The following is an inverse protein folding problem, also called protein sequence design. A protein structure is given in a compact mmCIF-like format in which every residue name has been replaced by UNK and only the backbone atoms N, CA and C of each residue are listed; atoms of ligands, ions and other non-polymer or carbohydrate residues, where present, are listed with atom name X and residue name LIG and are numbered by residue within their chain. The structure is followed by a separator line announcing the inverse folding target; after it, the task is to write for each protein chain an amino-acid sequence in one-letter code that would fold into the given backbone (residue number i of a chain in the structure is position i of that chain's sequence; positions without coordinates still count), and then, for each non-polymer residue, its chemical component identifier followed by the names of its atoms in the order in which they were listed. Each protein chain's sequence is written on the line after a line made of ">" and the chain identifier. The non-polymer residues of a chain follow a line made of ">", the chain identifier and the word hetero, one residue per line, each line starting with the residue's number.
data_IF_455800732275
#
_entry.id   IF_455800732275
#
_cell.length_a   1.000
_cell.length_b   1.000
_cell.length_c   1.000
_cell.angle_alpha   90.00
_cell.angle_beta   90.00
_cell.angle_gamma   90.00
#
_symmetry.space_group_name_H-M   'P 1'
#
loop_
_entity.id
_entity.type
_entity.pdbx_description
1 polymer ?
#
# COMPACT_ATOMS: atom_id res chain seq x y z
N UNK A 1 6.09 21.55 19.26
CA UNK A 1 5.92 19.92 19.31
C UNK A 1 4.42 19.23 19.36
N UNK A 2 3.96 19.24 18.37
CA UNK A 2 2.76 18.44 18.05
C UNK A 2 3.63 17.83 16.59
N UNK A 3 3.94 16.34 16.95
CA UNK A 3 3.51 15.94 15.69
C UNK A 3 2.59 15.19 15.60
N UNK A 4 1.75 15.41 15.08
CA UNK A 4 0.45 15.10 14.61
C UNK A 4 0.07 13.55 14.13
N UNK A 5 -0.62 12.65 14.68
CA UNK A 5 -0.85 11.24 14.46
C UNK A 5 -1.30 10.80 13.29
N UNK A 6 -0.76 11.66 12.52
CA UNK A 6 -0.52 11.22 10.85
C UNK A 6 0.67 10.27 10.01
N UNK A 7 1.64 10.33 11.00
CA UNK A 7 3.19 9.22 10.42
C UNK A 7 2.65 7.92 10.97
N UNK A 8 2.00 7.63 11.20
CA UNK A 8 1.70 6.46 12.09
C UNK A 8 1.38 4.83 10.91
N UNK A 9 0.52 5.31 10.10
CA UNK A 9 0.03 4.74 9.15
C UNK A 9 0.82 4.84 7.62
N UNK A 10 1.03 5.70 7.33
CA UNK A 10 2.01 6.39 6.25
C UNK A 10 3.12 5.94 6.03
N UNK A 11 3.87 6.15 7.61
CA UNK A 11 5.17 5.42 8.12
C UNK A 11 5.48 4.28 7.61
N UNK A 12 4.40 3.09 8.07
CA UNK A 12 4.73 1.73 7.97
C UNK A 12 4.06 1.16 6.57
N UNK A 13 4.00 2.44 5.82
CA UNK A 13 3.65 2.18 4.30
C UNK A 13 4.48 2.86 3.28
N UNK A 14 5.37 3.44 3.63
CA UNK A 14 6.00 3.76 2.66
C UNK A 14 7.26 3.68 1.97
N UNK A 15 7.98 2.36 2.71
CA UNK A 15 8.93 1.47 1.76
C UNK A 15 7.71 1.08 0.63
N UNK A 16 6.91 0.59 1.28
CA UNK A 16 6.19 -0.12 -0.09
C UNK A 16 5.43 0.44 -0.80
N UNK A 17 5.10 1.72 -1.11
CA UNK A 17 4.23 2.46 -1.87
C UNK A 17 5.37 3.53 -2.78
N UNK A 18 6.41 3.75 -1.71
CA UNK A 18 7.22 5.08 -2.23
C UNK A 18 9.07 4.33 -3.07
N UNK A 19 9.10 3.37 -2.09
CA UNK A 19 10.83 3.25 -2.41
C UNK A 19 10.92 1.42 -3.19
N UNK A 20 9.73 0.94 -2.55
CA UNK A 20 10.17 -0.52 -3.67
C UNK A 20 9.83 -0.45 -4.77
N UNK A 21 8.71 -0.34 -5.34
CA UNK A 21 8.55 -0.10 -6.71
C UNK A 21 9.45 0.29 -7.52
N UNK A 22 9.99 1.66 -7.32
CA UNK A 22 11.15 2.51 -7.69
C UNK A 22 12.47 1.81 -7.56
N UNK A 23 12.83 0.92 -6.48
CA UNK A 23 14.05 0.50 -6.43
C UNK A 23 13.94 -0.79 -7.14
N UNK A 24 12.97 -1.60 -7.55
CA UNK A 24 12.80 -2.89 -8.58
C UNK A 24 12.83 -2.06 -9.87
N UNK A 25 12.10 -0.95 -9.95
CA UNK A 25 12.37 -0.23 -11.53
C UNK A 25 13.87 0.18 -11.89
N UNK A 26 14.67 0.47 -11.39
CA UNK A 26 16.32 0.74 -11.18
C UNK A 26 16.99 -0.30 -11.00
N UNK A 27 16.55 -1.32 -10.72
CA UNK A 27 17.45 -2.96 -10.49
C UNK A 27 16.97 -3.22 -12.14
N UNK A 28 16.23 -3.20 -12.52
CA UNK A 28 15.53 -4.15 -13.46
C UNK A 28 16.42 -3.05 -14.89
N UNK A 29 15.91 -1.81 -14.78
CA UNK A 29 17.16 -0.77 -15.80
C UNK A 29 18.36 -0.54 -15.66
N UNK A 30 19.15 -1.81 -14.92
CA UNK A 30 20.36 -2.19 -14.08
C UNK A 30 20.85 -3.43 -14.27
N UNK A 31 19.81 -4.31 -15.13
CA UNK A 31 20.02 -5.63 -15.18
C UNK A 31 21.36 -6.29 -15.53
N UNK A 32 22.01 -5.58 -16.42
CA UNK A 32 23.24 -6.11 -17.03
C UNK A 32 24.21 -5.56 -16.43
N UNK A 33 24.68 -5.15 -15.59
CA UNK A 33 25.50 -4.35 -14.31
C UNK A 33 25.37 -5.04 -12.84
N UNK A 34 25.85 -6.51 -12.92
CA UNK A 34 25.98 -6.85 -11.35
C UNK A 34 26.61 -6.38 -10.12
N UNK A 35 27.49 -4.67 -10.61
CA UNK A 35 28.16 -4.38 -9.24
C UNK A 35 26.82 -3.47 -8.74
N UNK A 36 26.16 -2.39 -10.30
CA UNK A 36 25.02 -1.44 -9.32
C UNK A 36 23.70 -2.68 -9.17
N UNK A 37 23.31 -3.85 -9.31
CA UNK A 37 22.34 -4.49 -8.72
C UNK A 37 23.01 -4.69 -7.75
N UNK A 38 23.84 -5.17 -7.39
CA UNK A 38 24.33 -5.33 -5.75
C UNK A 38 23.93 -4.13 -4.58
N UNK A 39 24.62 -2.94 -5.38
CA UNK A 39 24.96 -1.72 -4.73
C UNK A 39 23.18 -1.78 -4.21
N UNK A 40 22.03 -1.58 -5.25
CA UNK A 40 20.61 -1.09 -4.72
C UNK A 40 19.57 -2.73 -4.26
N UNK A 41 20.21 -3.52 -4.14
CA UNK A 41 20.02 -4.54 -3.34
C UNK A 41 20.33 -4.19 -2.23
N UNK A 42 21.50 -3.64 -1.27
CA UNK A 42 22.08 -2.97 -0.30
C UNK A 42 21.46 -2.07 0.30
N UNK A 43 21.05 -1.54 -0.81
CA UNK A 43 20.59 -0.04 -0.55
C UNK A 43 19.00 -0.35 0.31
N UNK A 44 18.59 -1.21 -0.48
CA UNK A 44 17.18 -1.70 -0.40
C UNK A 44 17.27 -2.75 1.22
N UNK A 45 18.27 -3.22 1.57
CA UNK A 45 17.83 -4.00 2.77
C UNK A 45 18.78 -2.66 3.88
N UNK A 46 19.31 -1.65 3.43
CA UNK A 46 19.61 -0.58 4.98
C UNK A 46 18.43 0.65 5.45
N UNK A 47 17.66 1.03 3.90
CA UNK A 47 16.67 1.47 4.32
C UNK A 47 15.32 0.59 4.81
N UNK A 48 15.65 -0.80 4.77
CA UNK A 48 14.26 -1.17 5.41
C UNK A 48 14.58 -1.41 6.75
N UNK A 49 16.02 -1.71 6.81
CA UNK A 49 16.34 -2.24 8.29
C UNK A 49 16.84 -0.70 9.11
N UNK A 50 16.71 0.35 8.32
CA UNK A 50 16.68 1.78 9.24
C UNK A 50 15.03 2.15 9.54
N UNK A 51 14.45 1.71 9.01
CA UNK A 51 12.66 2.23 9.23
C UNK A 51 12.18 0.89 10.59
N UNK A 52 12.57 -0.25 9.92
CA UNK A 52 12.46 -1.16 11.40
C UNK A 52 12.82 -0.54 12.64
N UNK A 53 14.26 0.43 12.53
CA UNK A 53 14.91 0.12 13.82
C UNK A 53 14.50 2.05 14.32
N UNK A 54 13.88 2.27 13.51
CA UNK A 54 13.37 4.02 13.62
C UNK A 54 11.75 3.67 12.87
N UNK A 55 10.95 3.39 13.36
CA UNK A 55 9.73 3.92 12.88
C UNK A 55 9.19 4.76 12.04
N UNK A 56 8.88 5.16 10.89
CA UNK A 56 8.81 6.18 10.13
C UNK A 56 9.82 6.87 10.05
N UNK A 57 11.44 6.43 9.99
CA UNK A 57 12.35 7.07 9.30
C UNK A 57 11.91 7.20 7.92
N UNK A 58 11.78 6.33 7.13
CA UNK A 58 11.19 6.90 5.82
C UNK A 58 10.79 7.89 5.38
N UNK A 59 9.71 7.63 6.25
CA UNK A 59 8.94 8.85 5.83
C UNK A 59 9.17 10.46 6.37
N UNK A 60 9.91 10.10 7.62
CA UNK A 60 10.15 11.39 7.84
C UNK A 60 11.34 12.16 6.63
N UNK A 61 12.56 10.69 6.37
CA UNK A 61 13.28 10.98 5.30
C UNK A 61 12.56 12.02 3.71
N UNK A 62 11.75 11.35 3.77
CA UNK A 62 10.71 11.37 2.29
C UNK A 62 9.96 12.76 2.58
N UNK A 63 9.73 13.50 3.75
CA UNK A 63 9.23 14.55 4.10
C UNK A 63 10.36 15.57 3.69
N UNK A 64 11.76 15.49 4.56
CA UNK A 64 12.73 16.09 4.19
C UNK A 64 13.47 16.52 2.74
N UNK A 65 13.22 14.98 2.37
CA UNK A 65 13.60 15.29 0.30
C UNK A 65 12.39 16.08 -0.17
N UNK A 66 11.37 15.99 0.29
CA UNK A 66 10.46 16.90 -0.73
C UNK A 66 10.52 18.44 -0.09
N UNK A 67 10.78 18.77 1.39
CA UNK A 67 11.31 20.28 1.58
C UNK A 67 12.15 20.80 0.83
N UNK A 68 13.42 20.05 1.05
CA UNK A 68 14.72 20.11 0.29
C UNK A 68 14.55 20.58 -1.66
N UNK A 69 13.34 19.59 -1.86
CA UNK A 69 13.12 19.83 -3.14
C UNK A 69 12.66 20.77 -4.13
N UNK A 70 11.61 21.74 -3.27
CA UNK A 70 11.11 22.84 -3.43
C UNK A 70 9.88 22.16 -4.70
N UNK A 71 9.51 21.02 -4.44
CA UNK A 71 8.14 20.53 -5.38
C UNK A 71 6.93 20.61 -4.18
N UNK A 72 5.99 21.23 -5.21
CA UNK A 72 4.97 21.29 -4.57
C UNK A 72 3.56 19.56 -4.64
N UNK A 73 4.20 18.81 -3.72
CA UNK A 73 4.00 17.34 -3.65
C UNK A 73 2.79 17.18 -2.85
N UNK A 74 1.55 16.83 -2.90
CA UNK A 74 0.45 16.69 -2.19
C UNK A 74 1.15 14.86 -1.32
N UNK A 75 1.91 14.68 -0.19
CA UNK A 75 2.07 13.50 0.05
C UNK A 75 0.71 12.60 -0.05
N UNK A 76 -0.25 12.94 0.58
CA UNK A 76 -1.73 12.08 0.85
C UNK A 76 -2.13 11.44 -0.34
N UNK A 77 -1.86 12.48 -1.32
CA UNK A 77 -2.47 12.16 -2.64
C UNK A 77 -1.59 10.80 -3.52
N UNK A 78 -0.20 11.42 -3.29
CA UNK A 78 0.73 10.23 -3.75
C UNK A 78 1.18 9.11 -3.41
N UNK A 79 0.42 9.10 -2.12
CA UNK A 79 0.09 7.67 -1.74
C UNK A 79 -0.71 6.69 -1.87
N UNK A 80 -2.19 7.43 -2.38
CA UNK A 80 -3.12 7.19 -2.60
C UNK A 80 -2.93 6.31 -4.14
N UNK A 81 -2.52 7.45 -4.79
CA UNK A 81 -2.33 7.15 -6.55
C UNK A 81 -0.89 6.12 -6.17
N UNK A 82 0.00 5.76 -5.49
CA UNK A 82 0.53 4.58 -5.81
C UNK A 82 0.36 3.32 -5.23
N UNK A 83 -0.74 3.18 -4.05
CA UNK A 83 -1.45 2.03 -3.94
C UNK A 83 -2.16 1.04 -5.57
N UNK A 84 -2.59 1.67 -6.14
CA UNK A 84 -2.30 1.52 -7.72
C UNK A 84 -1.29 0.20 -8.03
N UNK A 85 -0.13 0.39 -7.72
CA UNK A 85 0.78 -0.44 -8.02
C UNK A 85 1.73 -1.35 -6.82
N UNK A 86 1.37 -0.70 -5.92
CA UNK A 86 1.95 -1.13 -4.59
C UNK A 86 1.97 -2.57 -4.03
N UNK A 87 2.89 -3.24 -3.74
CA UNK A 87 2.82 -4.75 -3.54
C UNK A 87 1.52 -4.97 -3.04
N UNK A 88 0.90 -5.95 -2.79
CA UNK A 88 -0.49 -6.78 -2.39
C UNK A 88 -0.13 -7.87 -1.36
N UNK A 89 1.17 -7.95 -1.35
CA UNK A 89 1.83 -9.00 -0.34
C UNK A 89 1.02 -8.94 0.90
N UNK A 90 0.88 -7.68 1.44
CA UNK A 90 -0.41 -7.43 2.81
C UNK A 90 -1.48 -7.49 3.02
N UNK A 91 -2.50 -7.57 1.82
CA UNK A 91 -3.27 -8.33 1.86
C UNK A 91 -3.49 -9.91 0.91
N UNK A 92 -2.43 -10.32 0.72
CA UNK A 92 -2.79 -11.33 0.04
C UNK A 92 -2.45 -12.79 0.93
N UNK A 93 -2.98 -14.03 1.12
CA UNK A 93 -3.33 -14.77 2.55
C UNK A 93 -2.84 -16.33 1.66
N UNK A 94 -1.68 -16.06 1.33
CA UNK A 94 -0.64 -17.07 0.47
C UNK A 94 -0.81 -18.82 0.64
N UNK A 95 -1.08 -18.84 2.53
CA UNK A 95 -0.91 -19.48 3.20
C UNK A 95 -2.19 -20.85 3.22
N UNK A 96 -3.31 -20.16 2.64
CA UNK A 96 -4.56 -20.60 3.14
C UNK A 96 -5.44 -21.08 1.45
N UNK A 97 -5.38 -22.11 1.27
CA UNK A 97 -5.74 -22.21 -0.53
C UNK A 97 -7.21 -22.28 -0.19
N UNK A 98 -8.06 -22.12 0.99
CA UNK A 98 -9.47 -21.60 0.29
C UNK A 98 -9.91 -21.18 -0.06
N UNK A 99 -10.99 -21.13 -0.99
CA UNK A 99 -11.66 -19.95 -2.27
C UNK A 99 -11.97 -19.05 -0.96
N UNK A 100 -12.67 -19.05 -0.08
CA UNK A 100 -13.38 -18.03 0.78
C UNK A 100 -12.08 -17.32 1.10
N UNK A 101 -10.87 -17.43 1.99
CA UNK A 101 -9.67 -16.59 1.89
C UNK A 101 -9.33 -15.70 0.70
N UNK A 102 -8.85 -16.46 -0.41
CA UNK A 102 -8.71 -15.90 -2.02
C UNK A 102 -9.89 -14.74 -2.66
N UNK A 103 -10.83 -15.29 -2.37
CA UNK A 103 -11.93 -14.26 -2.86
C UNK A 103 -11.92 -13.12 -1.91
N UNK A 104 -11.32 -13.18 -0.35
CA UNK A 104 -11.50 -12.18 0.37
C UNK A 104 -10.60 -11.11 -0.13
N UNK A 105 -8.78 -11.95 -0.17
CA UNK A 105 -7.65 -11.23 -0.72
C UNK A 105 -8.18 -10.36 -2.06
N UNK A 106 -9.41 -11.05 -3.23
CA UNK A 106 -9.24 -10.29 -4.09
C UNK A 106 -10.04 -9.09 -4.16
N UNK A 107 -11.11 -9.24 -2.85
CA UNK A 107 -11.98 -7.87 -2.81
C UNK A 107 -11.22 -6.84 -2.06
N UNK A 108 -10.04 -7.04 -1.28
CA UNK A 108 -9.60 -6.45 -0.66
C UNK A 108 -8.75 -5.60 -2.03
N UNK A 109 -7.50 -6.40 -2.74
CA UNK A 109 -7.10 -5.40 -3.29
C UNK A 109 -7.79 -4.91 -4.75
N UNK A 110 -9.11 -5.24 -4.72
CA UNK A 110 -9.70 -4.75 -5.69
C UNK A 110 -10.65 -2.96 -5.43
N UNK A 111 -10.68 -3.04 -3.81
CA UNK A 111 -11.13 -1.89 -3.32
C UNK A 111 -10.42 -1.31 -3.17
N UNK A 112 -9.16 -1.54 -3.11
CA UNK A 112 -7.95 -0.73 -3.07
C UNK A 112 -7.71 -0.04 -4.28
N UNK A 113 -7.66 -0.64 -5.49
CA UNK A 113 -7.55 -0.34 -6.76
C UNK A 113 -8.47 0.75 -6.90
N UNK A 114 -9.96 0.46 -6.70
CA UNK A 114 -11.00 1.63 -6.49
C UNK A 114 -10.74 2.83 -6.16
N UNK A 115 -10.08 2.85 -4.73
CA UNK A 115 -9.59 3.96 -3.66
C UNK A 115 -8.67 4.77 -4.53
N UNK A 116 -7.40 4.15 -4.72
CA UNK A 116 -6.17 4.38 -5.19
C UNK A 116 -6.31 5.59 -6.74
N UNK A 117 -7.69 5.41 -7.27
CA UNK A 117 -7.72 6.17 -8.63
C UNK A 117 -8.84 7.18 -8.34
N UNK A 118 -8.88 7.41 -6.60
CA UNK A 118 -9.97 9.04 -6.60
C UNK A 118 -9.16 9.96 -6.29
N UNK A 119 -7.86 10.28 -6.78
CA UNK A 119 -7.13 11.64 -6.87
C UNK A 119 -7.05 12.09 -8.43
N UNK A 120 -7.95 10.60 -9.07
CA UNK A 120 -7.75 11.37 -11.13
C UNK A 120 -8.69 11.84 -11.48
N UNK A 121 -9.59 11.24 -10.39
CA UNK A 121 -11.27 11.28 -10.80
C UNK A 121 -12.32 12.18 -10.32
N UNK A 122 -11.83 12.61 -9.22
CA UNK A 122 -12.61 13.82 -7.84
C UNK A 122 -12.48 15.11 -8.41
N UNK A 123 -11.69 15.73 -10.06
CA UNK A 123 -11.89 16.65 -10.78
C UNK A 123 -13.14 16.71 -11.64
N UNK A 124 -13.84 15.69 -11.87
CA UNK A 124 -14.85 15.90 -13.10
C UNK A 124 -15.88 15.38 -12.08
N UNK A 125 -17.37 15.78 -11.86
CA UNK A 125 -18.08 15.40 -10.85
C UNK A 125 -18.51 14.63 -11.12
N UNK A 126 -18.47 13.78 -12.58
CA UNK A 126 -19.65 12.62 -13.13
C UNK A 126 -19.07 11.49 -12.44
N UNK A 127 -17.83 11.83 -13.50
CA UNK A 127 -16.93 10.19 -13.05
C UNK A 127 -16.61 9.88 -11.45
N UNK A 128 -16.38 11.42 -10.68
CA UNK A 128 -16.46 11.30 -9.38
C UNK A 128 -17.73 10.63 -8.81
N UNK A 129 -18.89 11.01 -9.04
CA UNK A 129 -19.92 9.86 -8.68
C UNK A 129 -20.19 8.06 -8.89
N UNK A 130 -19.54 8.09 -10.32
CA UNK A 130 -19.43 6.97 -10.75
C UNK A 130 -18.90 5.94 -10.00
N UNK A 131 -17.33 6.75 -9.34
CA UNK A 131 -16.06 6.00 -8.41
C UNK A 131 -17.17 5.89 -7.04
N UNK A 132 -17.77 6.85 -6.87
CA UNK A 132 -18.53 6.47 -5.44
C UNK A 132 -19.42 5.49 -5.27
N UNK A 133 -20.10 4.95 -6.25
CA UNK A 133 -20.83 4.29 -6.26
C UNK A 133 -19.64 2.71 -6.81
N UNK A 134 -18.79 2.59 -7.32
CA UNK A 134 -17.54 1.46 -7.65
C UNK A 134 -17.51 1.49 -5.79
N UNK A 135 -16.83 2.32 -5.49
CA UNK A 135 -15.99 2.18 -3.82
C UNK A 135 -17.00 1.58 -2.87
N UNK A 136 -18.44 2.04 -3.03
CA UNK A 136 -19.71 0.95 -2.38
C UNK A 136 -19.95 -0.39 -2.73
N UNK A 137 -19.94 -0.39 -4.07
CA UNK A 137 -20.07 -1.58 -4.22
C UNK A 137 -19.25 -2.18 -4.41
N UNK A 138 -17.43 -2.00 -3.96
CA UNK A 138 -16.58 -2.90 -3.60
C UNK A 138 -16.49 -2.50 -2.35
N UNK A 139 -16.72 -2.48 -1.20
CA UNK A 139 -17.25 -1.90 -0.06
C UNK A 139 -18.42 -3.71 0.32
N UNK A 140 -18.87 -3.10 -0.36
CA UNK A 140 -20.25 -4.36 -0.44
C UNK A 140 -19.89 -6.13 -0.38
N UNK A 141 -19.11 -5.61 -1.39
CA UNK A 141 -18.04 -7.69 -2.20
C UNK A 141 -17.40 -7.88 -0.87
N UNK A 142 -16.38 -6.83 -0.38
CA UNK A 142 -15.48 -6.83 0.59
C UNK A 142 -16.57 -7.48 1.85
N UNK A 143 -17.10 -7.15 2.64
CA UNK A 143 -17.93 -7.59 3.87
C UNK A 143 -18.69 -8.72 3.52
N UNK A 144 -19.11 -8.77 2.00
CA UNK A 144 -19.98 -10.16 1.77
C UNK A 144 -18.49 -11.75 2.23
N UNK A 145 -17.52 -10.96 1.42
CA UNK A 145 -16.47 -12.04 1.61
C UNK A 145 -15.78 -12.39 2.61
N UNK A 146 -15.63 -11.32 3.31
CA UNK A 146 -15.61 -11.53 4.75
C UNK A 146 -16.11 -12.41 5.79
N UNK A 147 -17.82 -12.37 5.51
CA UNK A 147 -18.52 -12.57 5.88
C UNK A 147 -18.80 -14.39 6.07
N UNK A 148 -18.21 -14.85 4.69
CA UNK A 148 -18.12 -16.13 3.92
C UNK A 148 -17.02 -17.00 4.64
N UNK A 149 -15.73 -15.89 5.05
CA UNK A 149 -14.43 -16.54 5.65
C UNK A 149 -15.11 -16.70 6.86
N UNK A 150 -15.97 -15.62 7.78
CA UNK A 150 -16.15 -16.20 8.83
C UNK A 150 -17.13 -17.27 9.20
N UNK A 151 -17.92 -17.59 8.36
CA UNK A 151 -18.65 -18.97 7.99
C UNK A 151 -17.77 -20.27 8.19
N UNK A 152 -16.77 -20.29 7.77
CA UNK A 152 -15.37 -21.30 7.82
C UNK A 152 -14.60 -21.46 8.53
N UNK A 153 -14.51 -20.37 9.56
CA UNK A 153 -13.09 -20.33 10.30
C UNK A 153 -13.87 -20.95 11.80
N UNK A 154 -13.06 -21.83 12.08
CA UNK A 154 -12.81 -22.87 13.16
C UNK A 154 -13.74 -21.76 14.18
N UNK A 155 -14.34 -21.73 15.28
CA UNK A 155 -15.29 -21.63 16.73
C UNK A 155 -14.03 -21.00 17.57
N UNK A 156 -12.74 -21.74 17.57
CA UNK A 156 -11.86 -21.79 18.85
C UNK A 156 -11.19 -20.38 18.45
N UNK A 157 -11.19 -19.80 16.56
CA UNK A 157 -10.42 -18.56 16.34
C UNK A 157 -11.36 -17.46 16.71
N UNK A 158 -12.31 -17.80 16.65
CA UNK A 158 -13.75 -16.32 17.04
C UNK A 158 -13.47 -15.53 18.36
N UNK A 159 -12.62 -16.25 18.63
CA UNK A 159 -12.77 -16.06 20.54
C UNK A 159 -11.66 -15.27 21.20
N UNK A 160 -10.68 -14.63 20.74
CA UNK A 160 -9.68 -14.30 21.09
C UNK A 160 -10.51 -12.23 21.14
N UNK A 161 -11.26 -12.32 21.74
CA UNK A 161 -11.55 -10.66 21.84
C UNK A 161 -10.06 -9.88 22.66
#
# INVERSE_FOLDING_TARGET
>A
MAMNEEGGYLGAMTYQCLYSGVLDRVVQNRRNDDSAVHVIQRLRSTLRQADVSSPSFLFDFTKVLLIDSELNVNLQEAFLRRQATAPTDDLELPNLRQKEYQELSLRAVSLRRVLARVPEEMSDRRTFLETIKEIASSIKKLLDATNAVMQVIHPSVQLCK
#
